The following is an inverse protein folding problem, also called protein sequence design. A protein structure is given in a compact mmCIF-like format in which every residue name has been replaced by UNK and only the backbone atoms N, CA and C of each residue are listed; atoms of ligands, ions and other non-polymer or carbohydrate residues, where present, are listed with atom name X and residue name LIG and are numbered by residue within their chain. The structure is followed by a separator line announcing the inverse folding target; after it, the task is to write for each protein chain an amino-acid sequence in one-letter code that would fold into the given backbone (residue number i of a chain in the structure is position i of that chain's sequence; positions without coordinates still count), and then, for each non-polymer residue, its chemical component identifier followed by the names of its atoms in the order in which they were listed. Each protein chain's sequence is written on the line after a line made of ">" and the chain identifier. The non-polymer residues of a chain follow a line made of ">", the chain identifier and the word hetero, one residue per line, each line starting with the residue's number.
data_IF_670075373630
#
_entry.id   IF_670075373630
#
_cell.length_a   1.000
_cell.length_b   1.000
_cell.length_c   1.000
_cell.angle_alpha   90.00
_cell.angle_beta   90.00
_cell.angle_gamma   90.00
#
_symmetry.space_group_name_H-M   'P 1'
#
loop_
_entity.id
_entity.type
_entity.pdbx_description
1 polymer ?
#
# COMPACT_ATOMS: atom_id res chain seq x y z
N UNK A 1 -68.62 60.83 35.72
CA UNK A 1 -66.84 60.93 35.82
C UNK A 1 -66.69 58.99 35.45
N UNK A 2 -65.74 58.82 34.35
CA UNK A 2 -65.54 57.54 34.14
C UNK A 2 -63.72 57.57 34.59
N UNK A 3 -63.29 56.79 35.67
CA UNK A 3 -61.97 56.33 35.68
C UNK A 3 -61.43 55.32 34.78
N UNK A 4 -60.60 55.85 34.19
CA UNK A 4 -59.31 54.39 33.55
C UNK A 4 -59.12 53.48 34.40
N UNK A 5 -58.95 52.47 33.98
CA UNK A 5 -58.48 51.18 34.34
C UNK A 5 -56.84 51.15 33.93
N UNK A 6 -55.73 51.29 34.66
CA UNK A 6 -54.65 50.91 34.18
C UNK A 6 -53.84 49.41 34.41
N UNK A 7 -54.11 48.48 33.32
CA UNK A 7 -53.11 47.66 33.66
C UNK A 7 -51.94 47.44 33.63
N UNK A 8 -51.35 46.66 34.28
CA UNK A 8 -50.01 46.34 34.88
C UNK A 8 -49.53 45.14 33.78
N UNK A 9 -48.43 45.05 32.47
CA UNK A 9 -48.50 44.41 32.11
C UNK A 9 -46.81 43.98 33.00
N UNK A 10 -46.93 42.73 33.22
CA UNK A 10 -45.43 41.66 33.84
C UNK A 10 -45.01 41.36 32.70
N UNK A 11 -43.82 42.35 32.59
CA UNK A 11 -42.75 41.56 31.38
C UNK A 11 -41.64 40.19 32.29
N UNK A 12 -42.03 38.99 31.85
CA UNK A 12 -41.53 37.55 32.63
C UNK A 12 -40.00 37.49 31.88
N UNK A 13 -38.89 37.99 32.44
CA UNK A 13 -37.83 37.87 31.83
C UNK A 13 -37.46 36.36 31.70
N UNK A 14 -37.00 35.83 30.65
CA UNK A 14 -37.11 34.46 30.64
C UNK A 14 -34.91 34.27 30.83
N UNK A 15 -34.58 34.26 32.28
CA UNK A 15 -33.06 33.93 32.23
C UNK A 15 -32.84 32.71 31.19
N UNK A 16 -32.05 32.90 30.10
CA UNK A 16 -31.20 31.53 29.28
C UNK A 16 -30.35 31.56 30.06
N UNK A 17 -30.40 30.10 30.65
CA UNK A 17 -28.82 29.68 31.13
C UNK A 17 -28.51 28.98 29.94
N UNK A 18 -27.78 29.67 29.52
CA UNK A 18 -26.50 28.95 28.49
C UNK A 18 -25.63 27.92 29.73
N UNK A 19 -25.79 26.55 28.83
CA UNK A 19 -24.68 25.60 29.35
C UNK A 19 -23.01 26.17 29.32
N UNK A 20 -22.82 26.08 30.75
CA UNK A 20 -20.80 26.52 30.12
C UNK A 20 -20.75 25.16 29.65
N UNK A 21 -20.41 24.95 28.49
CA UNK A 21 -19.47 24.09 27.77
C UNK A 21 -18.23 24.17 28.39
N UNK A 22 -17.76 23.19 29.38
CA UNK A 22 -17.07 22.34 30.19
C UNK A 22 -15.56 22.20 29.52
N UNK A 23 -14.85 23.20 29.46
CA UNK A 23 -13.88 23.08 28.29
C UNK A 23 -13.08 21.81 28.60
N UNK A 24 -12.97 21.02 27.88
CA UNK A 24 -12.10 19.75 28.63
C UNK A 24 -10.80 19.78 27.97
N UNK A 25 -9.50 20.06 28.63
CA UNK A 25 -8.37 20.15 28.44
C UNK A 25 -8.19 19.28 28.42
N UNK A 26 -7.24 18.86 26.72
CA UNK A 26 -6.84 17.68 26.63
C UNK A 26 -5.60 17.16 27.37
N UNK A 27 -5.51 16.12 28.21
CA UNK A 27 -4.54 15.61 29.41
C UNK A 27 -3.45 15.03 28.48
N UNK A 28 -2.05 15.21 28.68
CA UNK A 28 -1.03 15.00 28.36
C UNK A 28 -0.26 13.75 29.61
N UNK A 29 0.14 12.54 29.03
CA UNK A 29 0.48 11.53 30.24
C UNK A 29 1.69 11.04 29.28
N UNK A 30 3.44 11.62 30.14
CA UNK A 30 4.56 11.26 30.55
C UNK A 30 4.13 9.66 31.21
N UNK A 31 4.64 8.62 30.80
CA UNK A 31 4.98 7.50 31.34
C UNK A 31 6.45 7.09 30.92
N UNK A 32 6.32 6.16 31.62
CA UNK A 32 8.14 6.04 31.37
C UNK A 32 8.37 3.88 31.73
N UNK A 33 7.19 3.33 31.81
CA UNK A 33 7.08 2.15 31.78
C UNK A 33 5.35 1.40 31.18
N UNK A 34 5.37 0.21 31.03
CA UNK A 34 4.23 -0.27 30.59
C UNK A 34 3.11 -0.44 31.57
N UNK A 35 3.43 -0.34 33.19
CA UNK A 35 2.30 -0.35 34.14
C UNK A 35 1.85 1.28 34.13
N UNK A 36 2.44 2.49 34.24
CA UNK A 36 1.99 3.98 33.98
C UNK A 36 1.27 4.09 32.53
N UNK A 37 1.86 2.93 31.60
CA UNK A 37 1.19 3.06 29.77
C UNK A 37 -0.30 2.60 29.98
N UNK A 38 -0.11 1.42 31.20
CA UNK A 38 -1.62 1.02 30.65
C UNK A 38 -2.57 1.52 32.04
N UNK A 39 -2.08 2.46 32.97
CA UNK A 39 -3.02 3.37 33.41
C UNK A 39 -3.48 4.43 32.96
N UNK A 40 -2.39 5.13 32.65
CA UNK A 40 -3.04 6.15 31.88
C UNK A 40 -3.84 5.71 30.34
N UNK A 41 -3.47 4.33 29.75
CA UNK A 41 -4.67 4.40 28.07
C UNK A 41 -5.71 3.36 28.74
N UNK A 42 -6.01 3.38 30.06
CA UNK A 42 -7.51 2.73 30.61
C UNK A 42 -8.46 3.98 30.80
N UNK A 43 -7.59 5.52 31.52
CA UNK A 43 -8.47 6.42 31.34
C UNK A 43 -8.63 7.64 30.17
N UNK A 44 -8.10 7.54 29.49
CA UNK A 44 -7.83 8.31 27.82
C UNK A 44 -9.55 8.71 27.60
N UNK A 45 -9.63 10.42 27.29
CA UNK A 45 -10.53 10.54 26.68
C UNK A 45 -10.43 11.60 25.45
N UNK A 46 -11.44 11.95 24.68
CA UNK A 46 -11.52 12.43 23.63
C UNK A 46 -10.27 13.56 23.11
N UNK A 47 -8.90 13.74 22.63
CA UNK A 47 -8.21 14.77 22.86
C UNK A 47 -7.28 14.78 23.62
N UNK A 48 -6.82 13.44 24.55
CA UNK A 48 -5.80 13.08 25.20
C UNK A 48 -4.69 12.52 24.72
N UNK A 49 -3.42 13.04 25.10
CA UNK A 49 -2.23 11.96 24.93
C UNK A 49 -1.67 11.61 25.93
N UNK A 50 -0.61 10.09 25.41
CA UNK A 50 0.09 9.40 26.32
C UNK A 50 1.44 9.70 25.70
N UNK A 51 2.53 10.45 25.97
CA UNK A 51 3.59 10.38 25.75
C UNK A 51 4.43 9.32 26.54
N UNK A 52 5.35 8.36 25.47
CA UNK A 52 6.44 7.06 26.01
C UNK A 52 7.81 8.45 26.11
N UNK A 53 7.89 8.16 27.76
CA UNK A 53 9.48 8.89 27.84
C UNK A 53 10.96 8.49 27.25
N UNK A 54 11.13 9.15 27.00
CA UNK A 54 12.42 8.96 25.84
C UNK A 54 13.40 7.43 26.55
N UNK A 55 13.79 6.25 25.53
CA UNK A 55 14.59 5.55 26.16
C UNK A 55 14.36 4.00 25.35
N UNK A 56 14.87 3.07 26.39
CA UNK A 56 14.68 1.59 25.41
C UNK A 56 13.48 0.96 26.47
N UNK A 57 12.31 0.84 25.42
CA UNK A 57 11.26 -0.31 25.79
C UNK A 57 11.46 -1.61 25.40
N UNK A 58 11.66 -2.27 26.74
CA UNK A 58 12.28 -4.04 26.55
C UNK A 58 10.98 -4.71 26.77
N UNK A 59 10.86 -6.02 26.19
CA UNK A 59 9.78 -7.12 26.03
C UNK A 59 8.17 -6.26 26.53
N UNK A 60 8.19 -4.89 25.91
CA UNK A 60 6.90 -4.62 26.12
C UNK A 60 5.68 -4.55 25.26
N UNK A 61 4.69 -4.58 26.05
CA UNK A 61 3.30 -5.15 24.78
C UNK A 61 2.32 -4.18 25.22
N UNK A 62 2.18 -3.34 24.37
CA UNK A 62 1.31 -2.63 24.81
C UNK A 62 0.03 -2.20 24.05
N UNK A 63 -1.07 -2.09 24.36
CA UNK A 63 -2.45 -2.11 23.96
C UNK A 63 -3.03 -0.49 24.60
N UNK A 64 -3.21 0.29 23.43
CA UNK A 64 -3.70 1.21 22.67
C UNK A 64 -5.21 1.39 22.47
N UNK A 65 -5.87 1.37 23.77
CA UNK A 65 -7.63 1.43 23.44
C UNK A 65 -8.24 2.47 23.73
N UNK A 66 -8.93 3.00 22.74
CA UNK A 66 -9.39 4.72 23.32
C UNK A 66 -10.50 4.40 22.00
N UNK A 67 -11.58 5.67 22.28
CA UNK A 67 -12.10 6.37 21.48
C UNK A 67 -12.17 7.91 21.23
N UNK A 68 -11.29 8.33 20.52
CA UNK A 68 -11.41 9.69 20.43
C UNK A 68 -12.76 10.64 19.21
N UNK A 69 -12.32 11.34 19.05
CA UNK A 69 -13.34 12.06 17.60
C UNK A 69 -12.48 12.22 16.16
N UNK A 70 -13.17 12.89 15.13
CA UNK A 70 -12.03 13.45 14.36
C UNK A 70 -11.55 14.55 14.47
N UNK A 71 -12.30 15.44 15.54
CA UNK A 71 -11.52 16.67 15.88
C UNK A 71 -11.12 16.72 17.18
N UNK A 72 -10.78 15.96 17.75
CA UNK A 72 -10.21 15.13 19.04
C UNK A 72 -9.38 13.67 19.07
N UNK A 73 -8.51 13.63 18.27
CA UNK A 73 -8.08 12.14 18.32
C UNK A 73 -7.50 12.17 19.50
N UNK A 74 -7.34 10.82 20.20
CA UNK A 74 -6.27 10.55 21.31
C UNK A 74 -5.18 10.33 20.72
N UNK A 75 -4.24 10.27 21.16
CA UNK A 75 -2.72 10.31 21.29
C UNK A 75 -1.77 9.46 21.59
N UNK A 76 -0.99 8.63 21.04
CA UNK A 76 0.40 7.92 21.85
C UNK A 76 1.71 8.82 20.78
N UNK A 77 2.41 8.52 21.61
CA UNK A 77 3.60 9.26 20.78
C UNK A 77 4.92 9.18 21.55
N UNK A 78 5.93 9.32 20.89
CA UNK A 78 6.85 9.52 21.36
C UNK A 78 7.43 10.34 22.50
N UNK A 79 8.02 10.79 23.31
CA UNK A 79 8.54 12.02 23.72
C UNK A 79 9.24 12.67 23.08
N UNK A 80 10.37 12.57 22.13
CA UNK A 80 11.01 12.49 20.69
C UNK A 80 11.21 11.54 19.77
N UNK A 81 11.07 11.95 18.73
CA UNK A 81 10.73 11.69 17.70
C UNK A 81 12.46 10.79 17.33
N UNK A 82 12.27 9.17 17.20
CA UNK A 82 13.80 8.40 17.14
C UNK A 82 14.45 8.08 18.58
N UNK A 83 13.79 8.47 19.67
CA UNK A 83 14.72 8.55 20.68
C UNK A 83 13.62 7.15 22.18
N UNK A 84 12.75 7.28 21.39
CA UNK A 84 11.48 5.86 21.81
C UNK A 84 12.04 4.57 21.39
N UNK A 85 12.71 3.67 21.57
CA UNK A 85 12.67 2.17 21.40
C UNK A 85 12.20 0.86 21.80
N UNK A 86 11.16 0.13 21.19
CA UNK A 86 10.83 -0.69 21.47
C UNK A 86 11.58 -2.14 21.40
N UNK A 87 12.18 -2.24 21.77
CA UNK A 87 12.96 -3.82 21.77
C UNK A 87 12.51 -5.16 22.08
N UNK A 88 13.01 -6.16 21.85
CA UNK A 88 13.21 -7.50 22.85
C UNK A 88 12.03 -8.04 21.91
N UNK A 89 11.01 -8.74 22.60
CA UNK A 89 10.07 -9.18 22.49
C UNK A 89 8.67 -8.18 22.20
N UNK A 90 8.62 -6.93 21.83
CA UNK A 90 7.50 -5.72 21.95
C UNK A 90 6.59 -5.88 21.04
N UNK A 91 5.38 -5.44 20.80
CA UNK A 91 4.00 -5.66 20.43
C UNK A 91 3.53 -3.86 20.42
N UNK A 92 2.58 -3.54 19.56
CA UNK A 92 1.69 -2.50 19.26
C UNK A 92 -0.04 -2.91 19.13
N UNK A 93 -0.52 -3.02 20.08
CA UNK A 93 -2.26 -3.27 19.45
C UNK A 93 -3.46 -2.17 19.30
N UNK A 94 -4.00 -1.54 18.39
CA UNK A 94 -4.78 -0.35 18.28
C UNK A 94 -5.81 -1.26 18.31
N UNK A 95 -6.94 -0.06 19.19
CA UNK A 95 -8.32 -0.72 19.09
C UNK A 95 -9.19 0.29 19.05
N UNK A 96 -10.49 0.59 19.01
CA UNK A 96 -11.36 1.81 18.94
C UNK A 96 -11.41 2.67 17.76
N UNK A 97 -11.55 3.89 17.87
CA UNK A 97 -11.46 5.00 16.63
C UNK A 97 -10.53 6.23 17.24
N UNK A 98 -10.43 6.68 15.88
CA UNK A 98 -9.44 7.81 15.81
C UNK A 98 -8.36 7.82 17.08
N UNK A 99 -7.58 7.04 16.70
CA UNK A 99 -5.95 6.86 17.42
C UNK A 99 -5.33 7.36 15.91
N UNK A 100 -4.22 8.26 17.39
CA UNK A 100 -3.24 8.59 16.50
C UNK A 100 -2.19 8.55 17.30
N UNK A 101 -1.01 7.64 16.05
CA UNK A 101 0.40 6.70 17.08
C UNK A 101 1.63 7.72 16.27
N UNK A 102 2.30 8.26 16.92
CA UNK A 102 3.96 8.71 16.06
C UNK A 102 4.82 8.17 16.33
N UNK A 103 5.94 8.08 15.95
CA UNK A 103 7.55 8.31 16.15
C UNK A 103 7.89 7.36 16.81
N UNK A 104 7.34 6.23 16.81
CA UNK A 104 7.83 4.43 17.32
C UNK A 104 9.04 4.17 16.84
N UNK A 105 9.89 3.34 17.68
CA UNK A 105 10.91 2.88 16.80
C UNK A 105 11.11 1.12 17.32
N UNK A 106 10.62 0.57 16.64
CA UNK A 106 10.85 -0.74 16.57
C UNK A 106 12.23 -1.59 15.74
N UNK A 107 13.35 -2.15 16.49
CA UNK A 107 14.74 -2.64 16.99
C UNK A 107 15.20 -3.67 17.51
N UNK A 108 16.02 -4.34 17.28
CA UNK A 108 16.47 -5.21 17.91
C UNK A 108 16.11 -6.36 19.02
N UNK A 109 14.72 -7.11 18.48
CA UNK A 109 14.30 -7.78 19.04
C UNK A 109 13.73 -8.56 17.55
N UNK A 110 12.48 -8.51 17.82
CA UNK A 110 10.81 -9.43 17.05
C UNK A 110 9.73 -9.48 17.87
N UNK A 111 8.59 -9.50 16.92
CA UNK A 111 7.23 -9.73 17.68
C UNK A 111 7.13 -11.01 18.71
N UNK A 112 6.61 -11.07 19.54
CA UNK A 112 6.36 -12.44 20.39
C UNK A 112 4.62 -13.04 19.56
N UNK A 113 4.19 -12.04 18.95
CA UNK A 113 3.08 -12.51 18.62
C UNK A 113 2.44 -12.64 16.80
N UNK A 114 1.59 -12.58 15.83
CA UNK A 114 1.02 -12.00 14.50
C UNK A 114 1.87 -10.85 13.60
N UNK A 115 1.62 -9.83 15.12
CA UNK A 115 2.45 -8.38 14.20
C UNK A 115 3.31 -7.63 15.54
N UNK A 116 3.78 -6.85 15.17
CA UNK A 116 4.80 -5.82 15.33
C UNK A 116 3.59 -4.64 15.82
N UNK A 117 3.12 -4.18 14.76
CA UNK A 117 1.50 -3.21 15.39
C UNK A 117 0.95 -3.55 14.25
N UNK A 118 -0.76 -4.27 14.89
CA UNK A 118 -1.77 -4.68 14.86
C UNK A 118 -3.15 -3.69 14.68
N UNK A 119 -3.72 -3.16 14.40
CA UNK A 119 -5.10 -2.47 13.81
C UNK A 119 -6.00 -3.16 14.88
N UNK A 120 -5.90 -3.92 15.64
CA UNK A 120 -7.11 -4.91 16.39
C UNK A 120 -6.38 -5.02 17.82
N UNK A 121 -7.49 -5.32 18.47
CA UNK A 121 -6.92 -5.40 20.38
C UNK A 121 -7.22 -7.24 20.12
N UNK A 122 -8.49 -7.29 19.02
CA UNK A 122 -8.96 -9.38 18.99
C UNK A 122 -10.08 -9.24 17.97
N UNK A 123 -10.19 -10.11 17.54
CA UNK A 123 -11.45 -10.31 16.23
C UNK A 123 -13.23 -8.96 16.84
N UNK A 124 -12.99 -9.02 17.17
CA UNK A 124 -14.11 -7.93 17.80
C UNK A 124 -14.09 -6.96 18.22
N UNK A 125 -12.86 -6.70 18.65
CA UNK A 125 -12.26 -4.87 18.56
C UNK A 125 -11.16 -4.47 17.67
N UNK A 126 -11.48 -3.70 16.84
CA UNK A 126 -10.72 -3.38 15.96
C UNK A 126 -10.28 -1.53 15.67
N UNK A 127 -9.60 -1.16 15.10
CA UNK A 127 -8.86 0.49 14.38
C UNK A 127 -10.12 0.35 13.89
N UNK A 128 -10.29 2.01 13.86
CA UNK A 128 -11.35 2.24 12.40
C UNK A 128 -10.71 4.04 12.57
N UNK A 129 -10.64 4.46 11.55
CA UNK A 129 -10.47 6.09 11.28
C UNK A 129 -9.12 6.19 12.24
N UNK A 130 -8.44 5.27 11.87
CA UNK A 130 -6.83 5.51 12.66
C UNK A 130 -5.49 5.53 12.32
N UNK A 131 -4.62 6.27 12.35
CA UNK A 131 -3.59 6.53 11.87
C UNK A 131 -1.69 6.01 12.50
N UNK A 132 -0.99 5.59 12.07
CA UNK A 132 0.14 5.34 12.43
C UNK A 132 1.35 6.04 11.39
N UNK A 133 1.87 7.18 11.56
CA UNK A 133 3.16 7.56 11.42
C UNK A 133 3.95 7.99 12.25
N UNK A 134 5.12 8.36 11.15
CA UNK A 134 6.72 8.42 11.43
C UNK A 134 7.59 6.94 12.60
N UNK A 135 6.72 5.87 11.98
CA UNK A 135 7.18 4.57 12.50
C UNK A 135 8.43 3.86 11.89
N UNK A 136 8.92 4.01 12.47
CA UNK A 136 10.55 2.52 11.99
C UNK A 136 10.68 1.10 12.96
N UNK A 137 10.08 0.69 11.61
CA UNK A 137 10.47 -0.93 11.73
C UNK A 137 11.94 -1.48 10.48
N UNK A 138 12.97 -1.66 11.65
CA UNK A 138 13.93 -1.80 11.38
C UNK A 138 15.10 -3.38 12.20
N UNK A 139 15.25 -4.23 11.05
CA UNK A 139 16.10 -4.96 11.20
C UNK A 139 14.79 -6.07 12.24
N UNK A 140 13.74 -6.29 12.77
CA UNK A 140 13.01 -6.47 13.63
C UNK A 140 12.31 -8.19 13.05
N UNK A 141 12.91 -8.74 13.02
CA UNK A 141 12.74 -10.20 12.65
C UNK A 141 12.86 -11.05 13.64
N UNK A 142 11.74 -11.93 13.66
CA UNK A 142 11.90 -13.15 13.93
C UNK A 142 13.78 -14.26 14.15
N UNK A 143 14.09 -14.72 14.13
CA UNK A 143 15.12 -15.08 14.41
C UNK A 143 15.18 -16.86 13.63
N UNK A 144 14.42 -17.57 13.70
CA UNK A 144 13.62 -18.20 12.36
C UNK A 144 12.85 -17.64 11.25
N UNK A 145 13.56 -17.97 10.50
CA UNK A 145 13.24 -17.58 8.89
C UNK A 145 11.39 -17.96 8.89
N UNK A 146 11.29 -19.49 8.96
CA UNK A 146 10.34 -20.23 9.17
C UNK A 146 8.71 -19.80 9.32
N UNK A 147 9.57 -18.84 11.04
CA UNK A 147 8.56 -18.23 11.35
C UNK A 147 7.50 -16.93 11.02
N UNK A 148 6.01 -17.44 10.96
CA UNK A 148 5.36 -16.18 10.20
C UNK A 148 4.70 -15.10 11.08
N UNK A 149 5.20 -13.68 10.62
CA UNK A 149 4.71 -12.17 11.42
C UNK A 149 4.54 -11.98 10.26
N UNK A 150 3.76 -10.87 10.86
CA UNK A 150 3.83 -9.30 10.16
C UNK A 150 4.36 -8.11 10.83
N UNK A 151 4.89 -7.15 9.83
CA UNK A 151 4.98 -5.99 10.44
C UNK A 151 3.86 -4.86 10.91
N UNK A 152 2.76 -4.67 10.03
CA UNK A 152 1.46 -3.88 10.27
C UNK A 152 0.46 -4.80 10.06
N UNK A 153 -0.26 -4.65 10.22
CA UNK A 153 -1.51 -5.21 10.23
C UNK A 153 -2.64 -4.47 10.24
N UNK A 154 -3.59 -4.03 8.90
CA UNK A 154 -4.55 -2.90 9.25
C UNK A 154 -6.05 -4.18 8.84
N UNK A 155 -6.30 -3.46 10.30
CA UNK A 155 -7.69 -4.31 10.53
C UNK A 155 -8.89 -2.82 10.19
N UNK A 156 -10.32 -3.54 10.10
CA UNK A 156 -11.45 -2.95 10.34
C UNK A 156 -11.63 -1.58 8.89
N UNK A 157 -11.60 -0.33 9.17
CA UNK A 157 -11.48 0.45 7.85
C UNK A 157 -11.40 1.88 8.15
N UNK A 158 -10.63 2.77 7.20
CA UNK A 158 -10.16 4.18 6.97
C UNK A 158 -9.52 4.41 8.10
N UNK A 159 -8.27 3.25 8.07
CA UNK A 159 -6.96 3.21 8.69
C UNK A 159 -5.97 3.94 7.71
N UNK A 160 -4.90 4.61 8.57
CA UNK A 160 -4.25 5.38 7.52
C UNK A 160 -2.65 4.38 8.30
N UNK A 161 -1.52 4.23 7.53
CA UNK A 161 -0.07 3.83 7.60
C UNK A 161 0.79 4.91 7.28
N UNK A 162 1.38 5.86 7.04
CA UNK A 162 1.82 6.86 6.56
C UNK A 162 3.58 7.62 6.71
N UNK A 163 4.47 8.20 6.18
CA UNK A 163 5.92 8.53 6.84
C UNK A 163 6.31 7.93 7.51
N UNK A 164 6.40 6.36 6.95
CA UNK A 164 7.03 5.47 8.16
C UNK A 164 8.20 4.54 7.39
N UNK A 165 9.16 4.25 8.12
CA UNK A 165 10.08 3.43 7.12
C UNK A 165 9.76 1.77 7.64
N UNK A 166 10.39 0.95 6.76
CA UNK A 166 10.28 -0.59 7.04
C UNK A 166 11.31 -1.40 6.29
N UNK A 167 12.41 -1.70 6.91
CA UNK A 167 13.35 -2.52 5.95
C UNK A 167 13.95 -3.46 7.19
N UNK A 168 14.85 -4.48 6.43
CA UNK A 168 15.10 -5.76 7.00
C UNK A 168 14.56 -6.72 7.57
N UNK A 169 13.32 -6.99 7.20
CA UNK A 169 12.84 -8.07 7.67
C UNK A 169 12.99 -9.01 6.68
N UNK A 170 13.31 -10.15 7.49
CA UNK A 170 14.02 -11.35 7.01
C UNK A 170 13.21 -12.56 7.02
N UNK A 171 12.76 -12.68 8.21
CA UNK A 171 11.85 -13.82 8.53
C UNK A 171 10.05 -14.06 7.54
N UNK A 172 9.63 -14.81 7.76
CA UNK A 172 8.29 -15.26 6.49
C UNK A 172 6.81 -14.45 6.87
N UNK A 173 6.23 -14.13 6.24
CA UNK A 173 5.16 -13.09 5.95
C UNK A 173 5.05 -11.90 5.66
N UNK A 174 4.29 -11.23 5.16
CA UNK A 174 4.60 -10.14 4.11
C UNK A 174 4.52 -8.80 5.22
N UNK A 175 5.12 -7.64 5.06
CA UNK A 175 5.64 -6.48 5.70
C UNK A 175 4.43 -6.03 6.16
N UNK A 176 3.60 -5.75 5.65
CA UNK A 176 2.62 -4.73 5.32
C UNK A 176 0.99 -6.08 5.08
N UNK A 177 -0.32 -5.82 5.84
CA UNK A 177 -1.30 -6.37 5.40
C UNK A 177 -2.25 -5.76 5.75
N UNK A 178 -3.26 -5.82 4.45
CA UNK A 178 -4.79 -5.03 4.68
C UNK A 178 -5.38 -6.53 4.56
N UNK A 179 -6.04 -6.84 6.08
CA UNK A 179 -6.82 -7.70 6.89
C UNK A 179 -8.16 -7.61 6.13
N UNK A 180 -8.81 -8.68 5.41
CA UNK A 180 -10.49 -8.61 5.29
C UNK A 180 -11.04 -9.44 6.09
N UNK A 181 -12.29 -9.20 6.45
CA UNK A 181 -12.92 -9.90 7.45
C UNK A 181 -14.46 -9.26 7.38
N UNK A 182 -15.09 -10.59 6.53
CA UNK A 182 -15.75 -10.28 6.41
C UNK A 182 -17.33 -9.62 7.56
N UNK A 183 -16.87 -10.17 8.91
CA UNK A 183 -17.46 -9.79 10.20
C UNK A 183 -17.37 -8.67 10.44
N UNK A 184 -16.02 -7.92 10.00
CA UNK A 184 -15.96 -6.36 10.09
C UNK A 184 -15.92 -5.02 8.97
N UNK A 185 -16.81 -5.98 7.90
CA UNK A 185 -16.79 -5.24 6.64
C UNK A 185 -15.47 -5.53 5.71
N UNK A 186 -15.91 -5.50 4.70
CA UNK A 186 -14.96 -5.85 3.18
C UNK A 186 -14.54 -4.54 2.94
N UNK A 187 -15.70 -3.31 2.91
CA UNK A 187 -14.96 -2.17 2.16
C UNK A 187 -14.08 -1.27 3.38
N UNK A 188 -12.38 -1.30 3.11
CA UNK A 188 -11.63 -1.08 4.45
C UNK A 188 -11.14 0.32 4.00
N UNK A 189 -11.41 1.06 2.71
CA UNK A 189 -10.63 2.23 2.54
C UNK A 189 -9.82 2.52 3.35
N UNK A 190 -8.49 1.81 3.19
CA UNK A 190 -7.04 2.23 3.90
C UNK A 190 -6.35 2.90 3.20
N UNK A 191 -5.79 3.86 3.96
CA UNK A 191 -4.41 4.65 2.75
C UNK A 191 -3.16 4.42 3.10
N UNK A 192 -2.44 4.05 2.83
CA UNK A 192 -0.89 3.13 3.07
C UNK A 192 -0.03 4.64 1.92
N UNK A 193 0.52 5.65 2.29
CA UNK A 193 1.19 6.36 1.72
C UNK A 193 2.27 7.25 2.84
N UNK A 194 3.05 8.15 1.96
CA UNK A 194 4.23 8.39 1.96
C UNK A 194 5.50 7.73 2.62
N UNK A 195 5.34 6.17 2.80
CA UNK A 195 6.62 5.53 3.34
C UNK A 195 7.66 4.72 2.81
N UNK A 196 8.54 4.76 3.35
CA UNK A 196 9.56 3.80 2.05
C UNK A 196 9.49 2.29 2.85
N UNK A 197 9.41 1.59 2.14
CA UNK A 197 9.67 -0.06 1.85
C UNK A 197 10.58 0.08 1.62
N UNK A 198 12.34 -0.11 2.55
CA UNK A 198 13.65 -0.43 2.16
C UNK A 198 13.98 -1.78 2.01
N UNK A 199 14.80 -2.17 1.94
CA UNK A 199 15.44 -3.25 1.49
C UNK A 199 14.89 -4.67 2.38
N UNK A 200 14.61 -5.95 1.45
CA UNK A 200 14.20 -7.31 2.09
C UNK A 200 15.04 -8.07 1.22
N UNK A 201 15.17 -8.91 1.75
CA UNK A 201 16.78 -10.16 1.25
C UNK A 201 15.39 -11.11 0.63
N UNK A 202 15.85 -11.93 -0.39
CA UNK A 202 14.88 -13.48 -0.98
C UNK A 202 14.74 -14.31 0.10
N UNK A 203 13.62 -14.39 0.08
CA UNK A 203 12.84 -15.09 1.34
C UNK A 203 12.84 -16.66 1.02
N UNK A 204 13.20 -16.94 -0.42
CA UNK A 204 13.44 -18.55 -1.21
C UNK A 204 11.74 -19.29 -0.70
N UNK A 205 10.88 -18.78 -0.17
CA UNK A 205 9.66 -19.56 -0.43
C UNK A 205 8.26 -18.28 -0.03
N UNK A 206 6.99 -18.20 -0.22
CA UNK A 206 6.11 -17.60 -0.37
C UNK A 206 5.80 -17.08 1.23
N UNK A 207 5.27 -15.23 0.70
CA UNK A 207 5.23 -14.85 2.18
C UNK A 207 6.22 -13.59 2.15
N UNK A 208 6.86 -13.36 0.94
CA UNK A 208 8.41 -12.51 1.04
C UNK A 208 7.53 -10.84 0.68
N UNK A 209 6.02 -10.77 0.79
CA UNK A 209 5.45 -9.81 -0.54
C UNK A 209 5.96 -8.50 0.99
N UNK A 210 6.07 -7.17 0.20
CA UNK A 210 5.82 -6.11 1.21
C UNK A 210 4.87 -5.43 1.52
N UNK A 211 3.58 -5.85 0.82
CA UNK A 211 2.28 -5.37 0.86
C UNK A 211 1.47 -6.26 0.53
N UNK A 212 0.83 -6.88 1.43
CA UNK A 212 -0.58 -8.20 0.55
C UNK A 212 -1.96 -7.53 0.68
N UNK A 213 -2.51 -7.35 -0.19
CA UNK A 213 -3.94 -6.42 0.03
C UNK A 213 -5.09 -7.54 0.14
N UNK A 214 -5.46 -7.86 1.15
CA UNK A 214 -6.29 -8.79 0.96
C UNK A 214 -6.00 -10.66 1.22
N UNK A 215 -6.62 -11.51 1.52
CA UNK A 215 -6.43 -12.97 1.27
C UNK A 215 -7.73 -13.42 -0.07
N UNK A 216 -7.56 -14.57 -0.53
CA UNK A 216 -7.94 -14.76 -1.80
C UNK A 216 -9.60 -15.25 -1.34
N UNK A 217 -9.69 -15.68 -0.46
CA UNK A 217 -11.01 -16.20 0.37
C UNK A 217 -12.52 -14.64 -0.06
N UNK A 218 -11.56 -13.74 0.14
CA UNK A 218 -12.41 -12.43 -0.25
C UNK A 218 -11.89 -11.62 -1.55
N UNK A 219 -11.40 -12.43 -2.38
CA UNK A 219 -10.47 -11.40 -3.26
C UNK A 219 -11.47 -11.03 -4.25
N UNK A 220 -13.35 -11.25 -4.51
CA UNK A 220 -14.08 -10.66 -5.17
C UNK A 220 -14.66 -9.54 -5.05
N UNK A 221 -14.39 -8.92 -3.96
CA UNK A 221 -15.15 -8.38 -2.89
C UNK A 221 -14.30 -6.98 -2.77
N UNK A 222 -14.72 -5.39 -2.70
CA UNK A 222 -14.05 -4.45 -3.40
C UNK A 222 -13.41 -4.04 -2.03
N UNK A 223 -12.08 -3.59 -1.19
CA UNK A 223 -11.23 -2.83 -0.71
C UNK A 223 -11.45 -1.51 -0.60
N UNK A 224 -11.24 -1.59 -2.00
CA UNK A 224 -11.48 0.54 -1.78
C UNK A 224 -9.83 0.96 -1.42
N UNK A 225 -9.16 0.37 -1.05
CA UNK A 225 -7.86 0.88 -0.14
C UNK A 225 -6.54 1.79 -1.19
N UNK A 226 -5.97 3.13 -0.91
CA UNK A 226 -5.14 3.69 -1.89
C UNK A 226 -4.11 3.29 -1.20
N UNK A 227 -2.96 2.97 -2.07
CA UNK A 227 -1.78 2.60 -1.67
C UNK A 227 -0.74 3.87 -2.91
N UNK A 228 -0.26 4.74 -2.32
CA UNK A 228 0.57 6.16 -2.94
C UNK A 228 1.44 7.00 -2.05
N UNK A 229 2.49 7.30 -3.54
CA UNK A 229 3.36 8.09 -2.81
C UNK A 229 4.41 6.94 -2.15
N UNK A 230 4.20 6.27 -2.02
CA UNK A 230 5.73 5.15 -1.41
C UNK A 230 7.00 4.83 -2.29
N UNK A 231 7.89 4.29 -1.80
CA UNK A 231 9.26 4.27 -2.39
C UNK A 231 9.33 2.92 -1.93
N UNK A 232 9.54 1.72 -3.11
CA UNK A 232 9.61 0.46 -2.08
C UNK A 232 11.20 0.56 -2.87
N UNK A 233 12.01 0.10 -2.34
CA UNK A 233 13.27 0.06 -3.07
C UNK A 233 14.26 -1.49 -2.00
N UNK A 234 14.73 -2.22 -3.14
CA UNK A 234 15.43 -3.58 -3.08
C UNK A 234 14.49 -4.57 -2.51
N UNK A 235 13.38 -4.30 -2.46
CA UNK A 235 12.28 -5.49 -2.24
C UNK A 235 12.36 -6.84 -2.89
N UNK A 236 13.35 -7.14 -2.35
CA UNK A 236 13.28 -9.05 -2.94
C UNK A 236 12.69 -9.95 -2.28
N UNK A 237 11.69 -10.11 -1.38
CA UNK A 237 11.28 -11.54 -0.98
C UNK A 237 10.93 -12.19 -1.81
N UNK A 238 9.73 -11.94 -2.77
CA UNK A 238 9.36 -12.63 -3.40
C UNK A 238 9.04 -12.27 -4.74
N UNK A 239 8.33 -12.89 -5.10
CA UNK A 239 7.93 -12.31 -7.24
C UNK A 239 7.43 -11.48 -7.06
N UNK A 240 6.15 -11.15 -6.07
CA UNK A 240 4.92 -10.48 -5.80
C UNK A 240 5.67 -8.87 -5.06
N UNK A 241 6.19 -7.79 -5.41
CA UNK A 241 6.51 -6.95 -4.17
C UNK A 241 5.08 -6.45 -3.57
N UNK A 242 3.85 -5.91 -4.79
CA UNK A 242 2.50 -5.95 -3.97
C UNK A 242 1.79 -7.38 -4.55
N UNK A 243 1.35 -7.96 -3.29
CA UNK A 243 0.26 -9.22 -4.12
C UNK A 243 -1.06 -8.38 -3.54
N UNK A 244 -1.87 -7.82 -4.59
CA UNK A 244 -3.57 -7.46 -4.71
C UNK A 244 -4.06 -8.83 -4.51
N UNK A 245 -5.25 -8.63 -3.52
CA UNK A 245 -6.06 -9.66 -3.42
C UNK A 245 -7.66 -9.56 -3.28
N UNK A 246 -7.74 -8.31 -3.87
CA UNK A 246 -9.25 -7.49 -3.74
C UNK A 246 -9.26 -6.63 -4.60
N UNK A 247 -10.43 -6.46 -5.15
CA UNK A 247 -10.97 -4.68 -6.01
C UNK A 247 -11.46 -3.71 -5.42
N UNK A 248 -11.23 -2.69 -6.45
CA UNK A 248 -11.18 -1.32 -6.38
C UNK A 248 -10.27 -0.60 -5.59
N UNK A 249 -8.72 -1.31 -5.52
CA UNK A 249 -7.66 -0.39 -4.99
C UNK A 249 -7.17 0.44 -6.10
N UNK A 250 -6.41 1.42 -5.61
CA UNK A 250 -5.71 2.51 -6.34
C UNK A 250 -4.44 2.35 -5.58
N UNK A 251 -3.27 2.31 -6.66
CA UNK A 251 -1.98 2.43 -6.68
C UNK A 251 -1.49 3.12 -7.68
N UNK A 252 -1.31 4.56 -6.91
CA UNK A 252 -0.72 5.59 -7.69
C UNK A 252 0.70 6.31 -7.01
N UNK A 253 1.59 7.30 -7.89
CA UNK A 253 2.68 7.75 -7.73
C UNK A 253 3.68 6.88 -6.86
N UNK A 254 3.30 5.97 -7.25
CA UNK A 254 4.37 5.16 -6.16
C UNK A 254 6.01 4.56 -6.80
N UNK A 255 7.25 5.01 -6.11
CA UNK A 255 8.12 4.20 -6.62
C UNK A 255 8.78 3.18 -6.25
N UNK A 256 8.93 2.25 -7.51
CA UNK A 256 9.20 0.63 -7.37
C UNK A 256 11.12 1.11 -7.71
N UNK A 257 12.10 0.84 -6.97
CA UNK A 257 13.58 1.29 -7.48
C UNK A 257 14.23 -0.16 -6.88
N UNK A 258 14.86 -0.47 -8.45
CA UNK A 258 15.64 -2.16 -8.08
C UNK A 258 15.16 -3.13 -7.10
N UNK A 259 14.01 -3.23 -6.98
CA UNK A 259 13.33 -4.46 -6.51
C UNK A 259 12.96 -5.26 -7.01
N UNK A 260 13.46 -6.41 -6.83
CA UNK A 260 13.10 -8.28 -7.70
C UNK A 260 12.07 -8.67 -8.10
N UNK A 261 11.05 -8.38 -8.43
CA UNK A 261 9.53 -8.71 -8.31
C UNK A 261 8.45 -7.48 -9.34
N UNK A 262 7.03 -7.84 -9.05
CA UNK A 262 6.20 -7.05 -9.48
C UNK A 262 5.27 -6.48 -8.58
N UNK A 263 4.82 -5.39 -8.98
CA UNK A 263 3.36 -4.94 -8.32
C UNK A 263 2.28 -6.45 -9.08
N UNK A 264 1.81 -7.05 -8.44
CA UNK A 264 0.68 -7.72 -9.16
C UNK A 264 -0.97 -7.84 -8.89
N UNK A 265 -1.26 -7.74 -9.65
CA UNK A 265 -2.72 -7.07 -9.27
C UNK A 265 -3.48 -9.30 -9.39
N UNK A 266 -3.23 -9.50 -8.23
CA UNK A 266 -3.40 -11.31 -8.01
C UNK A 266 -4.82 -11.60 -8.43
N UNK A 267 -5.80 -11.01 -7.15
CA UNK A 267 -6.81 -11.40 -7.47
C UNK A 267 -7.86 -9.78 -7.22
N UNK A 268 -9.36 -10.05 -6.99
CA UNK A 268 -10.22 -8.30 -7.49
C UNK A 268 -9.60 -7.85 -9.01
N UNK A 269 -11.12 -7.30 -8.90
CA UNK A 269 -11.68 -6.41 -10.49
C UNK A 269 -11.63 -4.84 -9.93
N UNK A 270 -11.16 -4.29 -11.14
CA UNK A 270 -11.25 -2.67 -11.05
C UNK A 270 -10.30 -2.06 -10.22
N UNK A 271 -9.01 -2.49 -10.15
CA UNK A 271 -8.01 -2.04 -9.52
C UNK A 271 -7.18 -0.99 -10.71
N UNK A 272 -6.32 0.02 -9.76
CA UNK A 272 -5.97 1.51 -11.09
C UNK A 272 -4.63 0.98 -10.75
N UNK A 273 -3.64 1.29 -11.49
CA UNK A 273 -2.02 1.35 -11.60
C UNK A 273 -1.94 2.52 -11.85
N UNK A 274 -1.69 3.74 -11.62
CA UNK A 274 -1.42 5.08 -12.12
C UNK A 274 -0.57 5.83 -12.06
N UNK A 275 0.35 6.21 -12.87
CA UNK A 275 0.84 7.51 -12.27
C UNK A 275 2.67 6.97 -11.40
N UNK A 276 3.02 5.51 -11.38
CA UNK A 276 3.99 4.66 -11.00
C UNK A 276 5.44 5.40 -11.88
N UNK A 277 6.17 4.94 -10.84
CA UNK A 277 7.70 4.86 -11.58
C UNK A 277 8.34 3.57 -10.80
N UNK A 278 8.82 2.67 -11.71
CA UNK A 278 9.56 1.29 -12.17
C UNK A 278 10.81 1.82 -12.61
N UNK A 279 12.15 1.83 -11.89
CA UNK A 279 13.22 1.86 -12.44
C UNK A 279 13.97 0.27 -11.63
N UNK A 280 14.57 -0.38 -13.12
CA UNK A 280 15.39 -1.37 -12.24
C UNK A 280 16.74 -1.77 -12.31
N UNK A 281 17.27 -0.28 -13.45
CA UNK A 281 18.59 -0.46 -13.58
C UNK A 281 19.45 -1.84 -13.89
N UNK A 282 18.83 -2.44 -14.92
CA UNK A 282 19.27 -3.78 -15.18
C UNK A 282 19.39 -4.38 -14.29
N UNK A 283 18.94 -5.01 -12.82
CA UNK A 283 19.04 -5.61 -12.11
C UNK A 283 17.87 -6.47 -12.47
N UNK A 284 18.45 -7.66 -11.97
CA UNK A 284 17.53 -9.23 -12.69
C UNK A 284 16.47 -9.25 -11.41
N UNK A 285 15.60 -10.06 -12.26
CA UNK A 285 14.10 -10.27 -12.16
C UNK A 285 12.98 -8.88 -11.77
N UNK A 286 13.86 -7.34 -11.38
CA UNK A 286 13.18 -6.73 -11.72
C UNK A 286 11.69 -6.65 -12.73
N UNK A 287 10.57 -5.99 -11.73
CA UNK A 287 9.50 -6.38 -12.80
C UNK A 287 8.74 -4.83 -12.75
N UNK A 288 7.53 -4.81 -13.39
CA UNK A 288 6.71 -3.76 -13.48
C UNK A 288 4.72 -4.34 -12.87
N UNK A 289 3.87 -4.25 -13.45
CA UNK A 289 2.90 -4.46 -13.22
C UNK A 289 2.59 -6.30 -14.04
N UNK A 290 1.93 -6.83 -13.06
CA UNK A 290 1.10 -8.23 -13.57
C UNK A 290 0.01 -7.72 -13.39
N UNK A 291 -1.02 -8.30 -14.89
CA UNK A 291 -2.14 -8.31 -14.81
C UNK A 291 -2.73 -9.17 -14.73
N UNK A 292 -4.19 -9.70 -14.05
CA UNK A 292 -4.64 -11.02 -13.95
C UNK A 292 -6.22 -10.28 -13.33
N UNK A 293 -7.61 -10.74 -13.83
CA UNK A 293 -9.01 -10.73 -13.33
C UNK A 293 -9.36 -9.63 -14.38
N UNK A 294 -10.61 -8.96 -13.81
CA UNK A 294 -11.11 -8.01 -15.03
C UNK A 294 -11.39 -6.12 -14.44
N UNK A 295 -11.05 -5.97 -15.84
CA UNK A 295 -11.65 -4.09 -15.34
C UNK A 295 -10.38 -3.95 -14.46
N UNK A 296 -9.05 -4.09 -15.18
CA UNK A 296 -7.75 -3.39 -14.51
C UNK A 296 -7.16 -2.21 -15.28
N UNK A 297 -7.33 -1.73 -14.41
CA UNK A 297 -6.19 0.10 -15.72
C UNK A 297 -4.73 0.32 -14.78
N UNK A 298 -4.07 0.30 -16.04
CA UNK A 298 -2.37 0.57 -15.79
C UNK A 298 -2.39 1.17 -16.80
N UNK A 299 -2.22 2.99 -16.39
CA UNK A 299 -2.23 3.62 -17.08
C UNK A 299 -0.98 4.64 -16.47
N UNK A 300 -0.60 5.76 -17.40
CA UNK A 300 0.56 6.61 -16.91
C UNK A 300 1.54 5.97 -16.23
N UNK A 301 2.12 5.19 -16.13
CA UNK A 301 3.15 4.64 -15.21
C UNK A 301 4.46 4.56 -16.55
N UNK A 302 5.59 5.12 -15.81
CA UNK A 302 6.69 4.82 -16.19
C UNK A 302 7.64 3.72 -15.66
N UNK A 303 8.27 3.15 -16.90
CA UNK A 303 8.96 1.72 -16.71
C UNK A 303 10.57 1.77 -17.09
N UNK A 304 11.53 1.44 -16.64
CA UNK A 304 13.19 1.88 -17.02
C UNK A 304 13.55 0.98 -16.46
N UNK A 305 14.23 0.10 -17.83
CA UNK A 305 16.02 -0.54 -17.01
C UNK A 305 15.39 -1.84 -16.22
N UNK A 306 14.41 -2.59 -16.51
CA UNK A 306 13.62 -3.22 -16.09
C UNK A 306 14.00 -4.80 -16.68
N UNK A 307 14.47 -5.87 -15.69
CA UNK A 307 15.36 -7.16 -16.51
C UNK A 307 14.28 -8.78 -16.09
N UNK A 308 13.52 -8.10 -15.75
CA UNK A 308 12.59 -9.67 -15.70
C UNK A 308 11.88 -9.99 -16.91
N UNK A 309 11.27 -10.95 -16.96
CA UNK A 309 10.22 -11.99 -17.73
C UNK A 309 9.15 -12.75 -17.16
N UNK A 310 8.42 -12.66 -17.72
CA UNK A 310 7.19 -13.79 -17.50
C UNK A 310 6.28 -13.13 -16.48
N UNK A 311 6.14 -13.84 -15.35
CA UNK A 311 5.61 -12.97 -14.32
C UNK A 311 5.94 -11.89 -13.96
N UNK A 312 6.90 -11.19 -14.01
CA UNK A 312 8.16 -10.39 -13.65
C UNK A 312 8.81 -9.41 -14.80
N UNK A 313 7.66 -9.87 -16.20
CA UNK A 313 8.13 -8.65 -17.00
C UNK A 313 7.62 -7.21 -16.72
N UNK A 314 8.00 -6.02 -17.84
CA UNK A 314 7.20 -4.91 -17.15
C UNK A 314 6.06 -4.67 -17.33
N UNK A 315 5.64 -5.30 -18.20
CA UNK A 315 4.18 -5.69 -18.29
C UNK A 315 3.84 -6.95 -18.70
N UNK A 316 2.82 -7.74 -17.65
CA UNK A 316 2.35 -8.88 -17.96
C UNK A 316 1.12 -9.39 -17.80
N UNK A 317 0.47 -9.56 -18.93
CA UNK A 317 -0.94 -9.90 -19.09
C UNK A 317 -0.84 -11.75 -19.17
N UNK A 318 -1.76 -11.82 -18.02
CA UNK A 318 -1.99 -13.49 -17.97
C UNK A 318 -2.89 -14.11 -18.92
N UNK A 319 -3.14 -15.31 -18.65
CA UNK A 319 -4.15 -15.99 -19.21
C UNK A 319 -4.48 -16.37 -18.03
N UNK A 320 -6.18 -16.75 -18.33
CA UNK A 320 -6.99 -17.10 -17.26
C UNK A 320 -7.32 -18.56 -17.23
N UNK A 321 -8.08 -19.18 -16.33
CA UNK A 321 -8.86 -20.50 -16.45
C UNK A 321 -10.39 -19.71 -16.07
N UNK A 322 -11.22 -20.85 -17.19
CA UNK A 322 -12.31 -20.72 -17.68
C UNK A 322 -13.21 -20.33 -15.87
N UNK A 323 -13.14 -21.45 -15.30
CA UNK A 323 -13.50 -21.32 -14.16
C UNK A 323 -13.02 -21.40 -12.78
N UNK A 324 -12.03 -20.41 -12.54
CA UNK A 324 -11.09 -20.31 -11.99
C UNK A 324 -11.52 -20.55 -10.72
N UNK A 325 -10.86 -21.17 -9.62
CA UNK A 325 -11.47 -21.21 -8.37
C UNK A 325 -10.79 -19.48 -8.02
N UNK A 326 -11.50 -19.09 -6.21
CA UNK A 326 -11.27 -17.81 -6.03
C UNK A 326 -9.69 -17.50 -5.32
N UNK A 327 -8.78 -18.65 -5.42
CA UNK A 327 -7.68 -18.57 -5.55
C UNK A 327 -6.73 -18.88 -6.83
N UNK A 328 -7.43 -19.30 -7.84
CA UNK A 328 -7.00 -19.30 -9.12
C UNK A 328 -6.24 -18.36 -10.12
N UNK A 329 -6.12 -18.43 -11.29
CA UNK A 329 -5.79 -17.35 -12.06
C UNK A 329 -7.19 -17.08 -13.12
N UNK A 330 -8.42 -15.80 -12.63
CA UNK A 330 -9.01 -15.64 -13.50
C UNK A 330 -8.73 -14.91 -14.83
N UNK A 331 -9.38 -15.06 -15.89
CA UNK A 331 -9.15 -14.37 -17.06
C UNK A 331 -8.98 -12.77 -16.65
N UNK A 332 -8.10 -12.39 -17.58
CA UNK A 332 -8.51 -10.89 -17.72
C UNK A 332 -9.29 -10.34 -18.79
N UNK A 333 -10.13 -9.87 -18.56
CA UNK A 333 -11.39 -9.39 -19.45
C UNK A 333 -11.19 -7.58 -18.94
N UNK A 334 -11.72 -6.54 -19.97
CA UNK A 334 -12.09 -5.26 -20.03
C UNK A 334 -10.69 -4.29 -19.43
N UNK A 335 -9.75 -4.95 -19.41
CA UNK A 335 -8.30 -3.84 -19.13
C UNK A 335 -8.02 -3.15 -19.96
N UNK A 336 -7.89 -1.72 -19.40
CA UNK A 336 -7.04 -0.67 -19.93
C UNK A 336 -5.98 -0.58 -19.87
N UNK A 337 -4.72 -0.94 -20.68
CA UNK A 337 -3.27 -0.69 -20.52
C UNK A 337 -2.75 0.64 -21.09
N UNK A 338 -2.73 1.02 -20.97
CA UNK A 338 -2.77 3.06 -21.51
C UNK A 338 -2.04 3.65 -21.36
N UNK A 339 -1.02 4.33 -22.27
CA UNK A 339 -0.40 5.75 -22.21
C UNK A 339 0.45 5.38 -21.26
N UNK A 340 1.35 4.52 -20.77
CA UNK A 340 2.55 4.10 -20.07
C UNK A 340 3.50 3.94 -21.29
N UNK A 341 4.73 4.61 -20.57
CA UNK A 341 6.32 4.18 -21.20
C UNK A 341 7.01 3.57 -20.70
N UNK A 342 7.71 2.80 -21.60
CA UNK A 342 8.38 1.85 -21.38
C UNK A 342 9.97 2.31 -21.75
N UNK A 343 11.16 1.98 -21.28
CA UNK A 343 12.30 2.70 -21.81
C UNK A 343 13.48 1.24 -21.63
N UNK A 344 14.05 0.85 -22.19
CA UNK A 344 15.50 -0.16 -22.05
C UNK A 344 14.61 -1.74 -21.50
N UNK A 345 13.41 -2.11 -21.56
CA UNK A 345 13.03 -2.50 -20.58
C UNK A 345 13.12 -4.21 -21.33
N UNK A 346 13.12 -5.97 -20.73
CA UNK A 346 14.00 -6.58 -21.46
C UNK A 346 12.59 -7.59 -22.05
N UNK A 347 11.37 -7.50 -21.34
CA UNK A 347 10.12 -7.55 -21.70
C UNK A 347 8.68 -7.20 -20.78
N UNK A 348 8.01 -7.26 -22.28
CA UNK A 348 6.35 -6.83 -21.98
C UNK A 348 6.10 -8.47 -22.39
N UNK A 349 4.92 -8.90 -21.69
CA UNK A 349 4.60 -10.71 -21.89
C UNK A 349 3.02 -10.64 -21.99
N UNK A 350 2.81 -10.82 -22.71
CA UNK A 350 0.98 -11.45 -23.37
C UNK A 350 1.25 -12.65 -23.38
N UNK A 351 -0.10 -13.24 -22.65
CA UNK A 351 -0.42 -14.77 -22.04
C UNK A 351 0.77 -15.46 -21.37
N UNK A 352 0.89 -14.39 -20.41
CA UNK A 352 2.08 -15.42 -19.17
C UNK A 352 0.91 -16.38 -18.34
N UNK A 353 1.74 -17.40 -18.29
CA UNK A 353 1.31 -18.34 -17.58
C UNK A 353 0.25 -19.78 -18.30
N UNK A 354 -0.02 -19.13 -19.65
CA UNK A 354 -0.38 -20.14 -20.69
C UNK A 354 0.07 -21.71 -20.44
N UNK A 355 -0.81 -22.42 -19.95
CA UNK A 355 -0.07 -24.02 -19.67
C UNK A 355 -1.90 -24.89 -20.00
N UNK A 356 -2.18 -25.61 -21.03
CA UNK A 356 -2.52 -26.70 -20.97
C UNK A 356 -3.29 -27.54 -19.88
N UNK A 357 -2.31 -28.06 -19.38
CA UNK A 357 -2.19 -29.14 -18.64
C UNK A 357 -3.22 -28.51 -17.28
N UNK A 358 -2.23 -27.59 -16.82
CA UNK A 358 -3.75 -26.53 -15.52
C UNK A 358 -4.57 -25.71 -16.00
N UNK A 359 -5.07 -26.17 -17.20
CA UNK A 359 -6.75 -25.09 -17.54
C UNK A 359 -6.16 -23.56 -17.83
N UNK A 360 -4.92 -23.08 -17.60
CA UNK A 360 -4.89 -22.15 -18.15
C UNK A 360 -4.31 -21.03 -19.45
N UNK A 361 -5.53 -21.40 -20.13
CA UNK A 361 -5.86 -21.37 -21.19
C UNK A 361 -6.66 -20.20 -22.05
N UNK A 362 -7.35 -19.44 -21.31
CA UNK A 362 -8.25 -18.23 -21.50
C UNK A 362 -7.71 -17.29 -21.75
N UNK A 363 -7.50 -16.59 -23.24
CA UNK A 363 -6.75 -15.49 -23.70
C UNK A 363 -7.50 -14.36 -22.88
N UNK A 364 -6.86 -12.92 -22.48
CA UNK A 364 -7.39 -11.77 -22.52
C UNK A 364 -8.63 -11.34 -23.24
N UNK A 365 -9.18 -10.73 -23.27
CA UNK A 365 -10.43 -10.30 -23.85
C UNK A 365 -11.04 -8.78 -23.65
N UNK A 366 -11.41 -8.27 -24.51
CA UNK A 366 -12.12 -6.81 -24.54
C UNK A 366 -11.20 -6.23 -23.93
N UNK A 367 -9.94 -6.14 -23.97
CA UNK A 367 -8.91 -5.11 -23.43
C UNK A 367 -8.23 -4.62 -24.38
N UNK A 368 -7.47 -3.12 -24.04
CA UNK A 368 -6.55 -2.42 -25.05
C UNK A 368 -5.56 -2.51 -24.34
N UNK A 369 -4.32 -2.62 -25.37
CA UNK A 369 -3.10 -1.74 -25.08
C UNK A 369 -3.04 -0.62 -25.91
N UNK A 370 -2.88 0.76 -25.41
CA UNK A 370 -3.33 1.72 -26.04
C UNK A 370 -2.54 2.88 -25.75
N UNK A 371 -1.61 3.95 -26.60
CA UNK A 371 -1.06 5.09 -26.50
C UNK A 371 -0.17 4.95 -25.53
N UNK A 372 0.83 4.03 -25.67
CA UNK A 372 1.32 3.34 -25.17
C UNK A 372 2.74 3.89 -26.03
N UNK A 373 4.31 3.93 -25.18
CA UNK A 373 5.59 3.84 -25.66
C UNK A 373 6.53 3.52 -25.02
N UNK A 374 7.15 2.49 -26.41
CA UNK A 374 8.32 1.76 -25.76
C UNK A 374 9.44 1.96 -26.93
N UNK A 375 10.51 2.66 -25.93
CA UNK A 375 11.70 2.85 -26.44
C UNK A 375 12.90 2.27 -25.95
N UNK A 376 13.31 0.65 -26.96
CA UNK A 376 14.58 0.24 -26.55
C UNK A 376 15.23 0.51 -27.55
N UNK A 377 16.59 1.12 -26.26
CA UNK A 377 17.69 1.28 -27.67
C UNK A 377 18.77 0.41 -27.70
N UNK A 378 18.47 -0.63 -26.91
CA UNK A 378 19.87 -1.90 -26.80
C UNK A 378 19.55 -2.84 -28.03
N UNK A 379 18.53 -2.94 -29.52
CA UNK A 379 18.42 -4.02 -29.99
C UNK A 379 18.05 -5.03 -29.68
N UNK A 380 17.00 -5.00 -28.13
CA UNK A 380 16.20 -6.36 -27.81
C UNK A 380 14.85 -6.24 -28.07
N UNK A 381 14.74 -7.46 -28.72
CA UNK A 381 13.36 -7.83 -28.72
C UNK A 381 12.35 -7.68 -27.58
N UNK A 382 11.36 -6.57 -27.08
CA UNK A 382 10.96 -6.24 -26.24
C UNK A 382 9.37 -7.26 -25.66
N UNK A 383 8.75 -7.90 -26.78
CA UNK A 383 7.54 -8.58 -26.94
C UNK A 383 7.46 -9.98 -27.21
N UNK A 384 6.97 -10.43 -26.27
CA UNK A 384 6.56 -11.73 -26.29
C UNK A 384 5.36 -12.24 -26.06
N UNK A 385 4.57 -12.63 -27.16
CA UNK A 385 3.25 -13.68 -26.93
C UNK A 385 3.20 -14.93 -26.99
N UNK A 386 2.70 -15.16 -26.07
CA UNK A 386 2.11 -16.51 -25.82
C UNK A 386 0.43 -16.57 -26.10
N UNK A 387 -0.11 -17.93 -26.71
CA UNK A 387 -1.55 -18.28 -27.41
C UNK A 387 -1.56 -17.09 -27.80
N UNK A 388 -3.16 -16.38 -28.41
CA UNK A 388 -3.84 -15.43 -28.93
C UNK A 388 -3.96 -14.22 -28.15
N UNK A 389 -3.85 -13.19 -28.99
CA UNK A 389 -4.20 -11.83 -28.64
C UNK A 389 -5.47 -11.05 -29.54
N UNK A 390 -6.26 -12.02 -29.70
CA UNK A 390 -7.75 -11.55 -30.50
C UNK A 390 -8.61 -10.83 -30.06
N UNK A 391 -8.11 -10.73 -28.28
CA UNK A 391 -9.25 -10.20 -27.32
C UNK A 391 -8.72 -9.16 -27.08
N UNK A 392 -7.22 -8.60 -27.32
CA UNK A 392 -6.92 -7.35 -27.30
C UNK A 392 -6.39 -6.41 -28.25
N UNK A 393 -7.01 -5.28 -28.30
CA UNK A 393 -7.14 -4.13 -29.18
C UNK A 393 -5.84 -3.27 -29.09
N UNK A 394 -4.72 -3.12 -30.27
CA UNK A 394 -4.01 -2.35 -30.03
C UNK A 394 -3.86 -1.39 -30.44
N UNK A 395 -3.58 0.18 -30.46
CA UNK A 395 -4.13 1.25 -31.01
C UNK A 395 -3.15 2.59 -30.68
N UNK A 396 -2.62 3.09 -31.61
CA UNK A 396 -1.78 4.41 -31.00
C UNK A 396 -0.77 4.44 -30.57
N UNK A 397 0.26 3.28 -30.28
CA UNK A 397 1.12 2.59 -29.84
C UNK A 397 2.30 3.01 -30.58
N UNK A 398 3.42 3.73 -29.77
CA UNK A 398 4.66 4.06 -30.63
C UNK A 398 5.73 3.37 -30.24
N UNK A 399 6.31 2.82 -30.80
CA UNK A 399 7.80 1.79 -30.81
C UNK A 399 8.73 2.58 -31.26
N UNK A 400 9.76 2.11 -30.88
CA UNK A 400 11.38 2.96 -31.56
C UNK A 400 11.71 2.32 -32.45
N UNK A 401 12.63 2.59 -33.66
CA UNK A 401 12.54 1.88 -34.74
C UNK A 401 13.81 0.50 -34.80
N UNK A 402 14.58 0.56 -33.26
CA UNK A 402 15.53 -0.22 -33.29
C UNK A 402 14.79 -1.92 -32.62
N UNK A 403 13.50 -1.44 -32.33
CA UNK A 403 12.96 -3.26 -31.70
C UNK A 403 12.62 -4.17 -33.43
N UNK A 404 13.24 -4.90 -32.93
CA UNK A 404 13.46 -6.30 -33.74
C UNK A 404 12.06 -6.58 -34.40
N UNK A 405 11.15 -6.66 -32.91
CA UNK A 405 9.91 -7.01 -32.75
C UNK A 405 8.89 -6.24 -33.18
N UNK A 406 7.87 -6.01 -34.18
CA UNK A 406 6.92 -4.66 -33.73
C UNK A 406 5.30 -5.12 -32.27
N UNK A 407 5.54 -4.29 -32.08
CA UNK A 407 3.87 -4.66 -31.09
C UNK A 407 2.83 -4.92 -32.26
N UNK A 408 2.10 -6.41 -31.58
CA UNK A 408 0.74 -6.86 -32.44
C UNK A 408 0.04 -5.54 -32.64
N UNK A 409 -0.53 -5.72 -33.96
CA UNK A 409 -1.69 -4.88 -34.59
C UNK A 409 -0.62 -3.45 -35.36
N UNK A 410 0.40 -3.36 -35.42
CA UNK A 410 1.40 -2.22 -36.22
C UNK A 410 1.59 -1.46 -35.43
N UNK A 411 2.52 -0.55 -35.76
CA UNK A 411 2.74 1.13 -35.15
C UNK A 411 2.22 1.64 -36.15
N UNK A 412 1.56 3.21 -35.91
CA UNK A 412 1.26 3.78 -36.40
C UNK A 412 2.30 5.20 -36.42
N UNK A 413 3.16 4.66 -37.84
CA UNK A 413 4.61 4.68 -37.95
C UNK A 413 4.99 6.58 -37.48
N UNK A 414 4.91 6.82 -36.43
CA UNK A 414 5.47 8.15 -36.03
C UNK A 414 6.71 7.60 -35.03
N UNK A 415 7.75 8.23 -36.03
CA UNK A 415 9.19 7.75 -35.14
C UNK A 415 10.16 8.95 -34.64
N UNK A 416 9.41 8.02 -33.18
CA UNK A 416 9.85 8.97 -31.71
C UNK A 416 11.39 9.37 -31.80
N UNK A 417 11.83 10.51 -32.76
CA UNK A 417 13.31 11.37 -32.43
C UNK A 417 13.56 11.20 -30.85
N UNK A 418 15.03 11.00 -30.74
CA UNK A 418 15.51 10.64 -29.61
C UNK A 418 15.23 11.60 -28.30
N UNK A 419 14.31 13.07 -28.16
CA UNK A 419 14.64 13.61 -27.55
C UNK A 419 13.21 13.89 -26.48
N UNK A 420 12.41 13.07 -26.59
CA UNK A 420 11.47 12.68 -25.88
C UNK A 420 11.59 11.99 -24.56
N UNK A 421 12.16 10.60 -24.99
CA UNK A 421 12.83 9.67 -23.78
C UNK A 421 14.08 10.88 -23.52
N UNK A 422 14.76 11.59 -23.26
CA UNK A 422 15.90 12.39 -22.58
C UNK A 422 15.18 12.97 -21.43
N UNK A 423 13.64 14.03 -21.93
CA UNK A 423 12.76 14.57 -21.33
C UNK A 423 12.44 13.74 -20.05
N UNK A 424 11.76 13.02 -20.26
CA UNK A 424 11.57 11.64 -19.36
C UNK A 424 11.98 11.39 -18.57
N UNK A 425 13.48 10.95 -19.18
CA UNK A 425 14.34 10.08 -18.00
C UNK A 425 14.83 11.64 -17.51
N UNK A 426 14.98 12.37 -17.59
CA UNK A 426 15.50 14.08 -16.96
C UNK A 426 14.33 13.86 -15.41
N UNK A 427 13.13 14.18 -16.20
CA UNK A 427 12.17 13.78 -15.16
C UNK A 427 12.49 13.13 -13.94
N UNK A 428 13.01 12.00 -14.32
CA UNK A 428 13.08 10.56 -13.33
C UNK A 428 14.20 11.03 -12.40
N UNK A 429 15.52 11.59 -13.18
CA UNK A 429 16.78 11.82 -12.48
C UNK A 429 16.22 12.95 -11.16
N UNK A 430 15.07 14.06 -11.54
CA UNK A 430 14.89 14.89 -10.27
C UNK A 430 14.31 13.81 -9.16
N UNK A 431 13.81 12.25 -9.47
CA UNK A 431 13.28 11.47 -8.68
C UNK A 431 14.30 11.09 -7.33
N UNK A 432 15.67 11.50 -7.06
CA UNK A 432 16.66 10.88 -6.53
C UNK A 432 16.46 10.07 -4.99
N UNK A 433 16.57 9.21 -5.00
CA UNK A 433 16.70 8.57 -3.75
C UNK A 433 16.99 9.10 -2.19
N UNK A 434 17.72 10.14 -2.79
CA UNK A 434 18.23 11.40 -1.42
C UNK A 434 17.48 12.55 -1.20
N UNK A 435 16.52 12.52 -2.44
CA UNK A 435 15.21 13.63 -2.46
C UNK A 435 13.96 13.13 -1.16
N UNK A 436 13.45 11.44 -1.39
CA UNK A 436 12.65 10.92 -1.25
C UNK A 436 12.99 10.52 0.84
N UNK A 437 14.19 10.36 0.53
CA UNK A 437 15.17 10.43 2.21
C UNK A 437 14.69 11.57 3.24
N UNK A 438 14.98 12.96 2.04
CA UNK A 438 14.95 14.10 2.90
C UNK A 438 13.92 14.81 3.26
N UNK A 439 12.77 14.58 2.51
CA UNK A 439 11.26 14.30 2.71
C UNK A 439 10.66 13.41 3.56
N UNK A 440 11.40 12.33 3.85
CA UNK A 440 11.24 11.42 5.10
C UNK A 440 11.67 11.72 6.25
N UNK A 441 12.65 12.83 6.26
CA UNK A 441 13.32 13.39 7.42
C UNK A 441 12.99 14.81 8.01
N UNK A 442 11.83 15.47 7.26
CA UNK A 442 11.62 16.91 7.22
C UNK A 442 10.28 16.86 8.12
#
# INVERSE_FOLDING_TARGET
>A
MQFPSRRLSASLILAATLPLAASCHAASHLVHDAGEFAIAAAALQPGDEVVLANGTWTDVRLLFKANGTAAAPVTLRAQTPGQVILSGQSDLRLAGEYLHVADLVFREGFTPGDAVVAFRESSKAVARHSRVTGLVIDDYSNPDSGDQDQWVMLYGAFNRLHHSQLRGKTNAGPTVVVVRDATQGLDNQHRIDHNWFGPRPELGVNGGEKLRGGASDASLSDSNSTVEFNWFEGCDGETEIVSNKSGGNTYRGNVFYRSAGALTLRHGNGNRVIDNVFIGDGKAGTGGVRVINARQLVSNNYFQGLAGSSNRAALAVMHGQADAALSGCSPVVDADLERNTFVDIAKLSFGVGYNEQSGIVVPPSNSRFSGNLVVNRNDKDPVTVNGSLAGVAFSGNLQSPQASTALPGGVDGAVVGGGQGELIAAQVELVSPQFVHDLARG
#
